data_IF_995517844693
#
_entry.id   IF_995517844693
#
_cell.length_a   1.000
_cell.length_b   1.000
_cell.length_c   1.000
_cell.angle_alpha   90.00
_cell.angle_beta   90.00
_cell.angle_gamma   90.00
#
_symmetry.space_group_name_H-M   'P 1'
#
loop_
_entity.id
_entity.type
_entity.pdbx_description
1 polymer ?
#
# COMPACT_ATOMS: atom_id res chain seq x y z
N UNK A 1 -10.61 -2.72 1.37
CA UNK A 1 -11.46 -3.08 0.11
C UNK A 1 -10.32 -2.87 -1.10
N UNK A 2 -10.27 -3.66 -1.98
CA UNK A 2 -9.29 -3.64 -3.16
C UNK A 2 -9.99 -3.94 -4.47
N UNK A 3 -9.66 -2.69 -5.51
CA UNK A 3 -10.75 -2.56 -6.41
C UNK A 3 -9.97 -3.06 -7.66
N UNK A 4 -10.35 -4.03 -8.47
CA UNK A 4 -9.87 -4.47 -9.98
C UNK A 4 -10.91 -3.99 -11.29
N UNK A 5 -10.28 -4.25 -12.58
CA UNK A 5 -11.02 -3.60 -13.46
C UNK A 5 -11.35 -5.47 -13.88
N UNK A 6 -10.48 -6.24 -13.83
CA UNK A 6 -11.22 -7.54 -14.31
C UNK A 6 -10.50 -7.75 -15.50
N UNK A 7 -9.04 -7.03 -15.91
CA UNK A 7 -8.97 -7.03 -17.45
C UNK A 7 -8.27 -8.27 -18.06
N UNK A 8 -8.10 -9.55 -17.27
CA UNK A 8 -7.17 -10.73 -17.24
C UNK A 8 -8.25 -11.62 -16.45
N UNK A 9 -7.82 -13.43 -17.29
CA UNK A 9 -8.85 -13.81 -17.01
C UNK A 9 -9.13 -13.95 -15.30
N UNK A 10 -8.56 -14.25 -14.39
CA UNK A 10 -8.84 -14.41 -12.84
C UNK A 10 -9.79 -13.67 -12.43
N UNK A 11 -9.32 -12.27 -12.39
CA UNK A 11 -9.95 -11.04 -11.95
C UNK A 11 -11.44 -11.12 -13.30
N UNK A 12 -11.48 -11.65 -13.88
CA UNK A 12 -12.74 -11.53 -15.29
C UNK A 12 -13.89 -12.88 -14.20
N UNK A 13 -13.24 -13.98 -13.69
CA UNK A 13 -13.54 -14.91 -13.15
C UNK A 13 -14.65 -14.22 -11.92
N UNK A 14 -13.60 -13.57 -11.11
CA UNK A 14 -14.43 -12.82 -10.04
C UNK A 14 -15.26 -11.54 -10.27
N UNK A 15 -15.33 -10.64 -11.15
CA UNK A 15 -16.14 -9.68 -11.93
C UNK A 15 -17.16 -10.75 -12.04
N UNK A 16 -17.16 -11.75 -12.75
CA UNK A 16 -18.78 -12.89 -13.30
C UNK A 16 -19.50 -13.35 -12.18
N UNK A 17 -18.37 -14.11 -10.79
CA UNK A 17 -19.10 -14.08 -9.49
C UNK A 17 -19.82 -13.15 -8.65
N UNK A 18 -19.36 -11.90 -8.87
CA UNK A 18 -19.28 -10.58 -8.19
C UNK A 18 -20.97 -10.15 -8.84
N UNK A 19 -20.87 -10.69 -10.58
CA UNK A 19 -22.22 -9.44 -10.97
C UNK A 19 -23.63 -10.75 -10.99
N UNK A 20 -23.12 -12.52 -10.81
CA UNK A 20 -23.66 -13.61 -10.43
C UNK A 20 -24.43 -13.45 -8.84
N UNK A 21 -23.80 -12.59 -8.28
CA UNK A 21 -24.96 -11.93 -7.02
C UNK A 21 -24.71 -10.67 -6.40
N UNK A 22 -25.79 -10.23 -7.23
CA UNK A 22 -26.07 -8.70 -7.57
C UNK A 22 -26.39 -7.75 -6.45
N UNK A 23 -26.61 -8.29 -5.01
CA UNK A 23 -26.56 -7.30 -3.90
C UNK A 23 -25.13 -7.52 -3.28
N UNK A 24 -24.09 -8.40 -3.48
CA UNK A 24 -22.84 -8.60 -3.40
C UNK A 24 -22.06 -7.52 -3.74
N UNK A 25 -21.69 -6.72 -2.55
CA UNK A 25 -20.74 -5.23 -2.44
C UNK A 25 -19.43 -5.51 -2.67
N UNK A 26 -19.35 -6.80 -2.62
CA UNK A 26 -17.56 -7.67 -2.39
C UNK A 26 -16.92 -9.01 -2.66
N UNK A 27 -16.45 -9.74 -3.07
CA UNK A 27 -16.41 -11.26 -2.59
C UNK A 27 -14.95 -11.18 -1.89
N UNK A 28 -15.65 -11.79 -0.99
CA UNK A 28 -13.89 -12.69 0.02
C UNK A 28 -13.20 -13.71 -0.26
N UNK A 29 -12.02 -13.44 -0.53
CA UNK A 29 -11.49 -14.65 -1.43
C UNK A 29 -10.68 -15.58 -0.55
N UNK A 30 -10.77 -16.89 -0.27
CA UNK A 30 -9.64 -17.62 0.36
C UNK A 30 -8.49 -17.13 0.08
N UNK A 31 -7.13 -17.48 0.88
CA UNK A 31 -5.80 -17.37 0.81
C UNK A 31 -5.63 -17.87 -0.42
N UNK A 32 -5.87 -19.22 -1.20
CA UNK A 32 -5.41 -19.73 -2.04
C UNK A 32 -6.16 -19.02 -3.33
N UNK A 33 -7.48 -18.53 -2.84
CA UNK A 33 -8.00 -17.51 -4.15
C UNK A 33 -7.34 -16.62 -4.32
N UNK A 34 -6.86 -15.72 -3.59
CA UNK A 34 -5.84 -14.47 -3.15
C UNK A 34 -4.57 -15.07 -4.05
N UNK A 35 -3.54 -15.95 -3.81
CA UNK A 35 -2.76 -16.38 -4.00
C UNK A 35 -2.80 -16.86 -5.84
N UNK A 36 -3.96 -17.47 -6.39
CA UNK A 36 -4.09 -17.78 -7.72
C UNK A 36 -4.37 -16.25 -8.38
N UNK A 37 -5.20 -15.66 -7.83
CA UNK A 37 -5.20 -14.10 -8.78
C UNK A 37 -3.91 -13.32 -8.99
N UNK A 38 -3.24 -13.08 -7.50
CA UNK A 38 -1.98 -12.50 -7.71
C UNK A 38 -0.80 -13.17 -8.41
N UNK A 39 -1.04 -14.49 -8.26
CA UNK A 39 0.01 -15.33 -9.27
C UNK A 39 -0.31 -15.21 -11.13
N UNK A 40 -1.37 -15.40 -11.51
CA UNK A 40 -2.36 -15.01 -12.80
C UNK A 40 -1.61 -14.27 -13.38
N UNK A 41 -1.95 -14.53 -15.23
CA UNK A 41 -1.40 -13.72 -15.88
C UNK A 41 -1.67 -12.19 -16.30
N UNK A 42 -1.84 -11.50 -15.53
CA UNK A 42 -2.41 -10.47 -15.02
C UNK A 42 -1.06 -9.00 -15.46
N UNK A 43 0.52 -9.57 -15.51
CA UNK A 43 1.65 -8.98 -16.47
C UNK A 43 1.80 -9.42 -17.40
N UNK A 44 0.84 -10.23 -18.07
CA UNK A 44 1.10 -10.31 -19.70
C UNK A 44 -0.19 -9.59 -20.91
N UNK A 45 -0.80 -9.17 -20.05
CA UNK A 45 -2.19 -7.95 -20.74
C UNK A 45 -1.99 -6.53 -20.43
N UNK A 46 -2.27 -5.99 -21.63
CA UNK A 46 -2.49 -4.41 -21.69
C UNK A 46 -3.48 -4.05 -20.17
N UNK A 47 -4.71 -4.98 -20.49
CA UNK A 47 -5.91 -4.21 -19.32
C UNK A 47 -5.09 -5.28 -18.22
N UNK A 48 -4.03 -6.17 -17.97
CA UNK A 48 -3.86 -6.21 -16.37
C UNK A 48 -2.93 -5.41 -15.51
N UNK A 49 -1.92 -4.17 -16.94
CA UNK A 49 -1.50 -3.00 -16.63
C UNK A 49 -2.39 -2.02 -15.79
N UNK A 50 -3.46 -2.14 -16.11
CA UNK A 50 -4.52 -1.21 -15.53
C UNK A 50 -4.75 -1.66 -13.88
N UNK A 51 -4.77 -3.32 -13.80
CA UNK A 51 -4.58 -2.81 -12.35
C UNK A 51 -3.59 -3.28 -11.71
N UNK A 52 -2.17 -2.97 -12.02
CA UNK A 52 -1.01 -3.58 -11.72
C UNK A 52 -0.80 -2.64 -9.99
N UNK A 53 -1.34 -1.68 -9.53
CA UNK A 53 -1.15 -0.76 -8.38
C UNK A 53 -1.67 -1.97 -7.47
N UNK A 54 -3.40 -2.56 -8.17
CA UNK A 54 -4.34 -3.06 -7.03
C UNK A 54 -3.71 -4.59 -6.67
N UNK A 55 -2.80 -4.96 -7.82
CA UNK A 55 -1.99 -6.36 -7.27
C UNK A 55 -1.44 -6.08 -7.13
N UNK A 56 -0.17 -5.30 -6.72
CA UNK A 56 0.50 -4.63 -5.71
C UNK A 56 0.46 -4.57 -4.76
N UNK A 57 -0.61 -4.17 -4.34
CA UNK A 57 -1.91 -3.65 -3.22
C UNK A 57 -1.96 -4.90 -2.45
N UNK A 58 -2.46 -5.94 -3.02
CA UNK A 58 -2.97 -7.04 -2.71
C UNK A 58 -1.86 -8.09 -2.12
N UNK A 59 -0.90 -8.41 -3.20
CA UNK A 59 0.27 -8.79 -2.53
C UNK A 59 1.11 -8.26 -1.51
N UNK A 60 1.12 -7.25 -1.45
CA UNK A 60 1.57 -6.68 -0.58
C UNK A 60 1.55 -6.87 0.99
N UNK A 61 -0.29 -6.74 0.77
CA UNK A 61 -1.31 -7.50 1.78
C UNK A 61 -1.05 -8.68 2.47
N UNK A 62 -1.36 -9.57 1.63
CA UNK A 62 -0.45 -11.03 1.43
C UNK A 62 0.43 -11.43 2.14
N UNK A 63 1.71 -10.68 2.01
CA UNK A 63 2.84 -10.89 2.53
C UNK A 63 3.41 -10.21 3.54
N UNK A 64 2.68 -9.18 3.99
CA UNK A 64 3.42 -8.58 5.38
C UNK A 64 3.28 -9.14 6.68
N UNK A 65 2.76 -10.57 6.80
CA UNK A 65 3.08 -11.42 8.19
C UNK A 65 4.41 -12.60 7.61
N UNK A 66 4.27 -12.97 6.27
CA UNK A 66 4.97 -14.07 6.29
C UNK A 66 5.95 -13.85 5.46
N UNK A 67 6.24 -12.85 4.65
CA UNK A 67 7.17 -12.15 3.77
C UNK A 67 7.29 -10.66 3.92
N UNK A 68 8.21 -9.92 4.91
CA UNK A 68 8.05 -8.74 4.94
C UNK A 68 8.38 -7.79 4.10
N UNK A 69 9.83 -8.57 3.32
CA UNK A 69 10.59 -7.79 2.57
C UNK A 69 9.92 -7.73 0.89
N UNK A 70 8.92 -8.79 0.52
CA UNK A 70 7.99 -8.32 -0.55
C UNK A 70 7.50 -7.82 -0.05
N UNK A 71 6.60 -7.45 1.27
CA UNK A 71 5.52 -6.80 1.33
C UNK A 71 5.98 -5.01 1.19
N UNK A 72 7.56 -5.08 1.74
CA UNK A 72 7.76 -3.65 1.69
C UNK A 72 8.11 -3.25 0.12
N UNK A 73 8.68 -4.22 -0.82
CA UNK A 73 9.02 -3.79 -2.14
C UNK A 73 7.70 -3.34 -2.35
N UNK A 74 6.51 -4.03 -2.43
CA UNK A 74 5.19 -3.80 -3.28
C UNK A 74 4.80 -2.75 -2.93
N UNK A 75 4.48 -2.71 -1.29
CA UNK A 75 4.20 -1.25 -1.12
C UNK A 75 5.24 -0.20 -1.65
N UNK A 76 6.29 0.26 -1.87
CA UNK A 76 6.99 1.18 -2.19
C UNK A 76 6.56 1.47 -3.53
N UNK A 77 6.39 0.13 -4.38
CA UNK A 77 5.81 -0.03 -5.49
C UNK A 77 4.23 0.65 -6.15
N UNK A 78 3.81 0.56 -5.10
CA UNK A 78 2.62 1.47 -4.93
C UNK A 78 2.85 2.74 -4.78
N UNK A 79 3.32 2.94 -3.76
CA UNK A 79 3.78 4.73 -3.31
C UNK A 79 4.21 5.45 -4.64
N UNK A 80 5.45 4.73 -5.35
CA UNK A 80 5.67 5.02 -6.39
C UNK A 80 5.31 5.97 -7.79
N UNK A 81 4.37 4.70 -8.23
CA UNK A 81 3.83 4.08 -9.23
C UNK A 81 2.19 4.79 -9.74
N UNK A 82 1.50 4.90 -8.06
CA UNK A 82 -0.13 5.63 -8.08
C UNK A 82 0.31 6.88 -8.97
N UNK A 83 -0.38 6.86 -10.06
CA UNK A 83 -0.40 8.78 -10.10
C UNK A 83 -1.88 8.94 -11.22
N UNK A 84 -2.87 7.57 -11.01
CA UNK A 84 -3.91 8.20 -11.75
C UNK A 84 -5.04 8.23 -10.67
N UNK A 85 -6.13 9.16 -10.85
CA UNK A 85 -6.93 9.28 -9.66
C UNK A 85 -7.89 7.52 -8.87
N UNK A 86 -7.83 6.59 -9.86
CA UNK A 86 -7.94 5.41 -9.89
C UNK A 86 -7.22 4.73 -8.67
N UNK A 87 -5.77 4.91 -8.53
CA UNK A 87 -4.75 4.17 -8.12
C UNK A 87 -4.56 5.29 -6.28
N UNK A 88 -5.32 6.27 -6.16
CA UNK A 88 -4.79 7.50 -5.34
C UNK A 88 -5.59 6.99 -3.79
N UNK A 89 -6.63 5.81 -3.91
CA UNK A 89 -7.43 5.37 -3.33
C UNK A 89 -6.37 4.51 -2.29
N UNK A 90 -5.32 3.82 -3.09
CA UNK A 90 -3.80 2.90 -2.81
C UNK A 90 -3.01 3.84 -1.96
N UNK A 91 -2.97 4.85 -2.46
CA UNK A 91 -1.48 5.38 -1.72
C UNK A 91 -1.48 5.70 -0.58
N UNK A 92 -2.72 6.36 0.12
CA UNK A 92 -3.20 6.66 1.58
C UNK A 92 -2.27 5.34 2.11
N UNK A 93 -3.56 4.24 2.22
CA UNK A 93 -2.94 2.90 3.00
C UNK A 93 -1.48 2.47 2.45
N UNK A 94 -0.71 2.67 1.29
CA UNK A 94 0.13 2.43 1.19
C UNK A 94 1.41 2.61 2.33
N UNK A 95 1.17 4.28 2.03
CA UNK A 95 1.91 4.63 2.90
C UNK A 95 1.80 4.67 4.51
N UNK A 96 0.64 4.68 4.99
CA UNK A 96 0.41 3.96 6.69
C UNK A 96 1.11 2.70 7.05
N UNK A 97 1.39 1.66 6.01
CA UNK A 97 1.32 0.07 6.05
C UNK A 97 2.94 -0.16 5.38
N UNK A 98 3.36 0.85 5.21
CA UNK A 98 4.92 1.02 4.86
C UNK A 98 5.98 1.40 5.78
N UNK A 99 5.24 2.90 6.34
CA UNK A 99 6.02 3.54 7.25
C UNK A 99 5.80 2.28 8.30
N UNK A 100 4.82 1.58 9.32
CA UNK A 100 5.23 0.86 10.25
C UNK A 100 5.63 -0.34 9.99
N UNK A 101 5.75 -1.28 8.89
CA UNK A 101 6.34 -2.60 8.29
C UNK A 101 8.27 -1.83 8.67
N UNK A 102 8.58 -0.43 8.08
CA UNK A 102 9.73 -0.23 7.96
C UNK A 102 10.59 0.01 9.22
N UNK A 103 9.42 0.40 10.02
CA UNK A 103 10.23 0.62 11.74
C UNK A 103 10.39 -0.54 12.42
N UNK A 104 9.14 -1.78 11.89
CA UNK A 104 9.25 -3.68 12.30
C UNK A 104 10.67 -3.58 12.11
N UNK A 105 10.88 -3.55 10.57
CA UNK A 105 12.18 -4.01 10.48
C UNK A 105 13.68 -3.69 10.82
N UNK A 106 13.31 -2.36 11.77
CA UNK A 106 14.13 -1.86 11.77
C UNK A 106 15.04 -0.72 10.97
N UNK A 107 14.03 -0.45 9.93
CA UNK A 107 14.78 0.22 8.67
C UNK A 107 13.82 2.35 9.18
N UNK A 108 14.92 2.33 10.54
CA UNK A 108 14.46 3.82 10.88
C UNK A 108 14.62 4.73 9.77
N UNK A 109 16.17 5.07 9.24
CA UNK A 109 15.88 5.76 8.47
C UNK A 109 15.35 5.87 7.15
N UNK A 110 15.22 4.62 6.32
CA UNK A 110 13.52 4.46 5.33
C UNK A 110 12.55 5.24 6.11
N UNK A 111 12.26 4.56 7.16
CA UNK A 111 10.85 4.87 7.64
C UNK A 111 10.54 6.73 7.73
N UNK A 112 11.58 7.19 8.21
CA UNK A 112 12.00 8.88 8.26
C UNK A 112 11.03 9.08 6.32
N UNK A 113 12.15 8.80 6.07
CA UNK A 113 12.17 9.37 4.44
C UNK A 113 10.12 9.21 3.91
N UNK A 114 10.02 7.87 4.20
CA UNK A 114 8.58 7.82 4.09
C UNK A 114 7.58 8.17 4.88
N UNK A 115 7.68 9.15 5.94
CA UNK A 115 6.47 9.68 6.77
C UNK A 115 7.29 11.25 5.89
N UNK A 116 8.58 11.87 5.82
CA UNK A 116 8.55 12.87 4.87
C UNK A 116 7.72 12.96 3.80
N UNK A 117 7.85 12.68 3.15
CA UNK A 117 7.13 11.93 1.65
C UNK A 117 5.37 12.61 2.27
N UNK A 118 4.73 11.52 2.72
CA UNK A 118 3.75 11.51 3.52
C UNK A 118 3.62 13.11 3.37
N UNK A 119 3.97 13.74 4.63
CA UNK A 119 3.39 15.29 4.79
C UNK A 119 4.24 15.76 4.17
N UNK A 120 4.35 15.49 3.29
CA UNK A 120 4.53 16.78 1.95
C UNK A 120 3.31 16.81 0.90
N UNK A 121 3.09 15.57 1.05
CA UNK A 121 2.03 15.12 -0.08
C UNK A 121 0.47 15.58 0.50
N UNK A 122 0.84 15.47 1.77
CA UNK A 122 -0.95 15.79 2.37
C UNK A 122 -0.97 16.64 3.82
N UNK A 123 0.45 17.59 3.90
CA UNK A 123 0.57 18.10 4.97
C UNK A 123 -0.22 19.74 5.38
N UNK A 124 -0.87 19.89 4.21
CA UNK A 124 -1.95 20.83 4.10
C UNK A 124 -3.44 20.29 4.46
N UNK A 125 -4.25 21.12 4.68
CA UNK A 125 -5.65 20.36 5.15
C UNK A 125 -6.22 20.29 3.33
N UNK A 126 -5.98 19.41 2.38
CA UNK A 126 -6.36 19.40 1.21
C UNK A 126 -7.70 18.67 1.51
N UNK A 127 -8.46 19.04 1.20
CA UNK A 127 -10.08 18.74 0.83
C UNK A 127 -10.72 17.22 -0.42
N UNK A 128 -9.58 16.40 -0.32
CA UNK A 128 -9.31 15.57 -1.62
C UNK A 128 -10.10 14.39 -1.37
N UNK A 129 -10.76 13.49 -2.03
CA UNK A 129 -11.77 12.08 -1.82
C UNK A 129 -10.47 11.55 -1.65
N UNK A 130 -9.40 11.00 -1.09
CA UNK A 130 -8.27 10.25 -0.56
C UNK A 130 -7.33 11.08 0.41
N UNK A 131 -8.10 12.23 0.82
CA UNK A 131 -6.94 12.92 1.93
C UNK A 131 -7.03 12.16 3.02
N UNK A 132 -5.94 11.80 3.93
CA UNK A 132 -5.78 11.62 5.05
C UNK A 132 -6.71 12.13 6.43
N UNK A 133 -7.37 11.54 7.08
CA UNK A 133 -7.96 11.91 8.57
C UNK A 133 -6.66 12.93 8.93
N UNK A 134 -7.19 13.84 10.20
CA UNK A 134 -6.80 14.61 10.75
C UNK A 134 -5.77 13.27 12.23
N UNK A 135 -6.86 12.28 12.27
CA UNK A 135 -5.44 11.33 13.00
C UNK A 135 -4.97 10.88 12.45
N UNK A 136 -4.66 10.58 11.04
CA UNK A 136 -3.56 9.77 10.54
C UNK A 136 -2.39 10.84 9.85
N UNK A 137 -2.55 12.01 9.90
CA UNK A 137 -1.88 13.30 9.58
C UNK A 137 -0.78 13.46 11.30
N UNK A 138 -1.92 13.37 12.53
CA UNK A 138 -1.15 13.59 13.92
C UNK A 138 -0.11 12.42 14.20
N UNK A 139 -0.81 11.15 13.54
CA UNK A 139 -0.02 9.66 13.96
C UNK A 139 1.18 9.62 13.05
N UNK A 140 1.08 10.42 11.63
CA UNK A 140 2.84 10.51 10.86
C UNK A 140 3.48 11.84 11.61
N UNK A 141 3.12 12.30 11.98
CA UNK A 141 3.83 13.60 12.89
C UNK A 141 4.55 12.90 13.70
N UNK A 142 3.89 12.28 14.99
CA UNK A 142 3.93 11.81 16.38
C UNK A 142 5.61 10.83 15.43
N UNK A 143 4.92 9.99 14.81
CA UNK A 143 6.24 9.09 13.87
C UNK A 143 7.33 9.82 13.71
N UNK A 144 7.00 10.73 13.21
CA UNK A 144 8.26 11.82 12.59
C UNK A 144 9.52 11.94 13.88
N UNK A 145 8.66 12.69 14.51
CA UNK A 145 9.14 13.08 15.67
C UNK A 145 10.10 12.25 16.93
N UNK A 146 9.33 11.04 17.12
CA UNK A 146 10.22 9.66 16.97
C UNK A 146 10.98 9.00 15.87
N UNK A 147 11.20 8.92 14.74
CA UNK A 147 12.21 8.74 14.17
C UNK A 147 12.88 9.26 14.31
N UNK A 148 13.03 10.80 13.85
CA UNK A 148 14.09 11.78 14.07
C UNK A 148 14.77 11.53 15.52
N UNK A 149 14.33 11.03 16.63
CA UNK A 149 15.14 11.41 18.31
C UNK A 149 15.57 9.87 17.88
N UNK A 150 15.04 8.74 17.37
CA UNK A 150 15.71 7.78 17.23
C UNK A 150 17.25 7.60 16.65
N UNK A 151 17.25 8.70 15.36
CA UNK A 151 18.17 8.56 14.34
C UNK A 151 19.44 9.69 14.78
N UNK A 152 19.22 10.92 15.40
CA UNK A 152 20.09 11.66 16.38
C UNK A 152 20.98 11.07 17.27
N UNK A 153 20.11 9.50 18.64
CA UNK A 153 20.12 9.10 19.11
C UNK A 153 21.75 8.12 18.62
N UNK A 154 20.97 7.72 17.53
CA UNK A 154 22.26 6.72 16.58
C UNK A 154 23.47 7.25 15.84
N UNK A 155 23.14 8.55 15.86
CA UNK A 155 24.37 9.00 15.35
C UNK A 155 25.20 9.80 16.03
N UNK A 156 24.50 9.80 17.52
CA UNK A 156 25.67 9.96 18.66
C UNK A 156 26.21 8.98 19.34
N UNK A 157 25.83 7.79 18.73
CA UNK A 157 26.15 6.87 19.43
C UNK A 157 27.25 6.08 19.08
N UNK A 158 27.74 6.42 17.26
CA UNK A 158 28.50 6.17 16.37
C UNK A 158 29.97 7.35 16.58
N UNK A 159 29.92 8.43 17.45
CA UNK A 159 31.08 9.17 16.69
C UNK A 159 31.29 9.33 18.60
N UNK A 160 31.09 8.66 19.49
CA UNK A 160 31.43 8.27 21.09
C UNK A 160 32.52 6.68 21.06
#
# INVERSE_FOLDING_TARGET
>A
MVGLYGGWPEARRLLQQLKANSTAKGIQLSEKELDELIGGQWAQGVSGTMDRISVHMLEAMRNEGSNPEIALQRYRFVTDNAKSDRDLEFVLPAYLRLADLLERAGHQAEALQVVDRFLRAYGEKTSAPHAPTEQQRTMMSLRKTRLMTAQKKLAAQRIA
#
